data_IF_974515136044
#
_entry.id   IF_974515136044
#
_cell.length_a   1.000
_cell.length_b   1.000
_cell.length_c   1.000
_cell.angle_alpha   90.00
_cell.angle_beta   90.00
_cell.angle_gamma   90.00
#
_symmetry.space_group_name_H-M   'P 1'
#
loop_
_entity.id
_entity.type
_entity.pdbx_description
1 polymer ?
#
# COMPACT_ATOMS: atom_id res chain seq x y z
N UNK A 1 -57.57 -5.06 18.20
CA UNK A 1 -57.05 -4.07 18.43
C UNK A 1 -55.77 -4.64 17.43
N UNK A 2 -55.50 -3.32 16.59
CA UNK A 2 -54.80 -3.64 15.02
C UNK A 2 -52.91 -3.45 15.75
N UNK A 3 -52.29 -4.04 15.23
CA UNK A 3 -51.19 -4.22 15.42
C UNK A 3 -50.06 -3.24 14.69
N UNK A 4 -49.46 -2.36 14.40
CA UNK A 4 -48.52 -1.92 13.53
C UNK A 4 -47.16 -2.55 13.62
N UNK A 5 -47.10 -3.58 12.24
CA UNK A 5 -45.79 -3.83 12.01
C UNK A 5 -45.11 -2.21 11.81
N UNK A 6 -43.93 -1.94 12.80
CA UNK A 6 -42.51 -1.07 12.32
C UNK A 6 -42.08 -1.91 10.97
N UNK A 7 -41.79 -1.72 9.57
CA UNK A 7 -41.03 -2.07 8.61
C UNK A 7 -39.50 -1.02 9.26
N UNK A 8 -38.36 -1.16 9.85
CA UNK A 8 -37.43 -0.88 10.34
C UNK A 8 -36.47 -1.23 8.63
N UNK A 9 -36.07 0.11 7.93
CA UNK A 9 -35.11 0.24 6.87
C UNK A 9 -34.17 0.27 7.26
N UNK A 10 -33.58 -1.09 7.25
CA UNK A 10 -31.96 -1.17 7.35
C UNK A 10 -30.72 -0.42 6.26
N UNK A 11 -30.87 0.83 6.48
CA UNK A 11 -30.06 1.70 5.52
C UNK A 11 -28.56 1.19 5.82
N UNK A 12 -27.76 0.37 5.30
CA UNK A 12 -26.48 -0.40 5.26
C UNK A 12 -25.91 1.25 4.82
N UNK A 13 -25.10 2.06 5.78
CA UNK A 13 -24.11 2.92 5.57
C UNK A 13 -22.90 2.02 4.79
N UNK A 14 -22.92 1.43 3.65
CA UNK A 14 -21.05 1.73 3.13
C UNK A 14 -20.42 2.64 3.30
N UNK A 15 -20.16 3.02 4.11
CA UNK A 15 -18.95 4.21 4.03
C UNK A 15 -17.52 3.52 3.86
N UNK A 16 -16.99 3.62 2.30
CA UNK A 16 -15.70 3.72 1.77
C UNK A 16 -14.73 4.92 2.93
N UNK A 17 -14.68 4.51 4.07
CA UNK A 17 -13.70 4.92 4.52
C UNK A 17 -12.35 4.73 3.35
N UNK A 18 -12.15 6.37 2.89
CA UNK A 18 -11.24 6.57 2.41
C UNK A 18 -10.37 6.55 3.46
N UNK A 19 -9.08 5.65 3.79
CA UNK A 19 -8.42 5.26 4.43
C UNK A 19 -7.12 6.27 4.14
N UNK A 20 -6.82 7.61 4.27
CA UNK A 20 -5.72 8.56 3.83
C UNK A 20 -4.68 7.68 4.45
N UNK A 21 -4.01 6.74 4.11
CA UNK A 21 -2.93 6.71 4.28
C UNK A 21 -1.53 7.60 3.63
N UNK A 22 -1.67 9.06 4.56
CA UNK A 22 -0.95 10.42 3.94
C UNK A 22 0.47 9.86 4.08
N UNK A 23 1.23 9.42 3.18
CA UNK A 23 2.29 9.55 2.69
C UNK A 23 3.14 10.85 2.77
N UNK A 24 4.32 11.24 3.46
CA UNK A 24 4.99 12.11 3.86
C UNK A 24 6.49 12.03 3.37
N UNK A 25 6.89 13.72 2.87
CA UNK A 25 8.19 13.84 2.42
C UNK A 25 9.05 14.42 3.28
N UNK A 26 10.23 14.58 3.68
CA UNK A 26 11.22 15.05 4.34
C UNK A 26 11.58 16.30 3.49
N UNK A 27 11.93 16.28 2.23
CA UNK A 27 11.92 16.98 1.87
C UNK A 27 11.44 17.38 0.71
N UNK A 28 10.64 18.12 0.12
CA UNK A 28 10.02 18.69 -0.91
C UNK A 28 10.42 19.53 -1.89
N UNK A 29 11.07 19.09 -3.09
CA UNK A 29 11.68 19.70 -4.15
C UNK A 29 11.13 20.81 -5.24
N UNK A 30 10.29 21.28 -4.78
CA UNK A 30 9.16 21.85 -5.42
C UNK A 30 8.87 23.28 -4.67
N UNK A 31 9.22 22.80 -3.20
CA UNK A 31 9.19 23.84 -1.63
C UNK A 31 10.58 24.88 -1.50
N UNK A 32 12.03 23.54 -2.09
CA UNK A 32 12.90 24.20 -1.63
C UNK A 32 14.21 23.45 -2.11
N UNK A 33 15.14 23.73 -2.02
CA UNK A 33 16.13 22.84 -2.48
C UNK A 33 16.83 21.73 -1.41
N UNK A 34 16.82 20.05 -2.06
CA UNK A 34 16.68 18.98 -1.25
C UNK A 34 18.48 18.73 -1.44
N UNK A 35 18.59 17.15 -1.05
CA UNK A 35 19.75 16.51 -1.00
C UNK A 35 19.76 15.88 -2.08
N UNK A 36 20.24 15.77 -3.34
CA UNK A 36 20.18 14.74 -4.67
C UNK A 36 19.41 13.49 -4.16
N UNK A 37 18.38 12.47 -4.16
CA UNK A 37 18.66 11.12 -4.09
C UNK A 37 19.26 10.29 -4.90
N UNK A 38 19.89 9.28 -4.15
CA UNK A 38 20.33 7.81 -4.16
C UNK A 38 19.80 7.22 -5.42
N UNK A 39 20.06 7.38 -6.81
CA UNK A 39 19.74 6.56 -7.77
C UNK A 39 19.95 5.11 -7.46
N UNK A 40 19.37 4.07 -8.03
CA UNK A 40 19.47 2.18 -7.96
C UNK A 40 20.54 2.51 -9.02
N UNK A 41 20.35 3.19 -10.05
CA UNK A 41 21.46 2.68 -11.17
C UNK A 41 21.35 1.39 -12.05
N UNK A 42 20.98 0.31 -11.64
CA UNK A 42 21.21 -0.88 -12.30
C UNK A 42 19.45 -1.67 -11.58
N UNK A 43 19.27 -2.69 -12.72
CA UNK A 43 18.15 -3.53 -12.12
C UNK A 43 19.05 -4.45 -10.88
N UNK A 44 17.73 -5.05 -10.56
CA UNK A 44 17.51 -5.84 -9.22
C UNK A 44 16.55 -6.88 -9.14
N UNK A 45 17.29 -8.14 -8.44
CA UNK A 45 16.04 -8.84 -8.38
C UNK A 45 16.28 -9.16 -6.91
N UNK A 46 15.21 -9.59 -5.98
CA UNK A 46 15.19 -9.07 -4.60
C UNK A 46 14.57 -10.54 -4.45
N UNK A 47 15.07 -11.53 -3.75
CA UNK A 47 14.27 -13.07 -2.76
C UNK A 47 14.30 -12.37 -1.01
N UNK A 48 13.04 -12.40 -1.19
CA UNK A 48 12.81 -11.61 -0.04
C UNK A 48 12.63 -13.32 1.04
N UNK A 49 12.46 -14.61 0.46
CA UNK A 49 12.32 -15.88 0.94
C UNK A 49 14.03 -16.58 1.52
N UNK A 50 14.80 -15.29 1.22
CA UNK A 50 16.44 -15.55 1.96
C UNK A 50 16.48 -14.10 2.85
N UNK A 51 15.61 -13.79 3.40
CA UNK A 51 15.63 -12.85 4.60
C UNK A 51 15.61 -11.17 3.41
N UNK A 52 16.26 -10.19 4.42
CA UNK A 52 16.29 -8.87 3.85
C UNK A 52 17.55 -8.84 3.11
N UNK A 53 17.62 -7.80 2.02
CA UNK A 53 18.44 -7.15 1.37
C UNK A 53 19.06 -5.55 2.14
N UNK A 54 19.65 -5.85 3.20
CA UNK A 54 20.08 -4.37 4.15
C UNK A 54 20.39 -3.53 3.14
N UNK A 55 21.32 -3.64 2.12
CA UNK A 55 22.25 -2.66 1.45
C UNK A 55 21.01 -2.29 0.28
N UNK A 56 19.99 -2.64 -0.08
CA UNK A 56 18.61 -2.29 -0.97
C UNK A 56 17.36 -1.59 0.04
N UNK A 57 17.13 -2.33 1.06
CA UNK A 57 15.73 -1.92 1.69
C UNK A 57 16.09 -1.84 3.22
N UNK A 58 15.51 -1.16 3.71
CA UNK A 58 15.25 -0.88 5.31
C UNK A 58 13.43 -0.98 5.84
N UNK A 59 13.87 -1.31 7.10
CA UNK A 59 12.25 -1.13 7.54
C UNK A 59 12.24 0.29 7.83
N UNK A 60 11.18 0.61 8.57
CA UNK A 60 10.69 2.07 8.80
C UNK A 60 10.99 2.27 10.34
N UNK A 61 11.06 3.55 11.00
CA UNK A 61 11.31 3.58 12.24
C UNK A 61 9.75 2.41 12.82
N UNK A 62 9.90 1.96 14.36
CA UNK A 62 9.16 1.54 14.59
C UNK A 62 7.83 0.36 13.90
N UNK A 63 8.77 0.20 12.93
CA UNK A 63 7.99 -1.18 12.43
C UNK A 63 8.94 -2.86 12.62
N UNK A 64 8.24 -4.10 12.63
CA UNK A 64 8.93 -4.88 12.70
C UNK A 64 8.36 -5.96 11.26
N UNK A 65 9.28 -6.12 10.27
CA UNK A 65 9.47 -7.35 9.18
C UNK A 65 9.96 -8.00 9.57
N UNK A 66 9.10 -9.28 9.52
CA UNK A 66 9.32 -10.50 9.61
C UNK A 66 9.95 -11.55 8.20
N UNK A 67 10.43 -12.45 8.33
CA UNK A 67 11.06 -12.75 7.18
C UNK A 67 11.06 -14.12 7.48
N UNK A 68 10.10 -15.35 6.53
CA UNK A 68 9.99 -16.49 6.34
C UNK A 68 10.27 -17.43 5.14
N UNK A 69 9.42 -18.29 5.07
CA UNK A 69 9.40 -18.96 3.63
C UNK A 69 8.63 -18.73 2.60
N UNK A 70 7.16 -17.61 3.19
CA UNK A 70 6.92 -16.99 2.32
C UNK A 70 7.25 -15.82 1.64
N UNK A 71 8.59 -15.26 2.06
CA UNK A 71 9.00 -13.91 2.00
C UNK A 71 8.96 -13.01 3.26
N UNK A 72 8.80 -11.67 2.84
CA UNK A 72 8.41 -10.43 3.76
C UNK A 72 7.05 -10.64 4.62
N UNK A 73 7.12 -11.19 5.73
CA UNK A 73 5.62 -10.55 6.34
C UNK A 73 5.67 -9.82 7.34
N UNK A 74 4.63 -8.81 6.83
CA UNK A 74 3.90 -7.58 7.20
C UNK A 74 2.46 -7.71 8.00
N UNK A 75 2.94 -8.11 9.21
CA UNK A 75 1.53 -8.63 10.35
C UNK A 75 1.49 -7.54 10.89
N UNK A 76 -0.07 -7.18 11.34
CA UNK A 76 -0.72 -6.42 12.37
C UNK A 76 -1.85 -7.30 13.13
N UNK A 77 -1.38 -7.27 14.32
CA UNK A 77 -1.76 -7.90 15.33
C UNK A 77 -2.21 -6.75 16.73
N UNK A 78 -2.38 -5.64 16.27
CA UNK A 78 -2.65 -4.82 17.09
C UNK A 78 -2.72 -3.05 16.29
N UNK A 79 -3.63 -2.55 16.97
CA UNK A 79 -3.87 -1.17 16.03
C UNK A 79 -2.88 -0.03 16.02
N UNK A 80 -1.67 -0.23 16.84
CA UNK A 80 -0.77 0.54 16.54
C UNK A 80 0.23 0.08 15.31
N UNK A 81 0.35 -1.12 14.81
CA UNK A 81 0.86 -1.61 13.74
C UNK A 81 0.71 -0.89 12.63
N UNK A 82 2.09 -0.94 11.86
CA UNK A 82 1.88 -0.53 10.16
C UNK A 82 3.08 -0.99 9.83
N UNK A 83 3.09 -2.06 9.29
CA UNK A 83 4.76 -2.45 9.12
C UNK A 83 4.64 -1.88 7.61
N UNK A 84 6.74 -1.37 7.51
CA UNK A 84 6.59 -0.97 6.44
C UNK A 84 8.06 -0.88 5.95
N UNK A 85 8.32 -1.20 4.61
CA UNK A 85 9.63 -1.39 3.91
C UNK A 85 9.94 -0.26 3.09
N UNK A 86 10.88 0.23 2.75
CA UNK A 86 11.01 0.68 2.03
C UNK A 86 12.68 1.29 1.50
N UNK A 87 12.10 1.21 -0.07
CA UNK A 87 13.91 0.86 -1.11
C UNK A 87 14.94 2.27 -0.13
N UNK A 88 16.03 2.03 -0.34
CA UNK A 88 17.11 2.81 -0.06
C UNK A 88 17.32 3.88 -1.24
N UNK A 89 16.84 3.71 -2.13
CA UNK A 89 17.48 4.51 -3.19
C UNK A 89 16.26 4.17 -4.16
N UNK A 90 16.44 5.31 -5.28
CA UNK A 90 15.11 5.95 -5.89
C UNK A 90 15.23 5.44 -7.55
N UNK A 91 13.84 5.07 -8.60
CA UNK A 91 14.39 4.36 -10.27
C UNK A 91 13.65 5.87 -10.38
N UNK A 92 14.50 6.30 -11.72
CA UNK A 92 13.89 7.24 -12.44
C UNK A 92 13.05 6.65 -13.89
N UNK A 93 12.18 6.16 -13.63
CA UNK A 93 11.35 5.27 -14.98
C UNK A 93 11.85 3.97 -14.71
N UNK A 94 10.78 3.21 -15.48
CA UNK A 94 11.53 1.72 -15.86
C UNK A 94 10.34 0.88 -15.15
N UNK A 95 10.58 -0.08 -14.58
CA UNK A 95 9.47 -1.19 -13.96
C UNK A 95 9.78 -1.67 -12.78
N UNK A 96 9.02 -1.85 -11.58
CA UNK A 96 8.71 -2.35 -10.86
C UNK A 96 7.83 -3.86 -10.45
N UNK A 97 8.16 -4.69 -10.56
CA UNK A 97 7.62 -6.17 -10.40
C UNK A 97 7.27 -6.47 -9.25
N UNK A 98 6.71 -7.31 -8.24
CA UNK A 98 6.65 -7.50 -6.82
C UNK A 98 5.27 -8.76 -7.03
N UNK A 99 6.33 -10.02 -6.56
CA UNK A 99 5.21 -11.08 -5.73
C UNK A 99 4.63 -10.98 -4.37
N UNK A 100 3.41 -11.19 -4.49
CA UNK A 100 2.73 -10.58 -3.13
C UNK A 100 1.29 -11.47 -3.16
N UNK A 101 1.28 -11.56 -1.59
CA UNK A 101 -0.36 -12.60 -1.01
C UNK A 101 -0.75 -11.02 -0.38
N UNK A 102 -2.08 -10.63 -0.46
CA UNK A 102 -2.56 -9.83 0.25
C UNK A 102 -2.89 -10.20 1.60
N UNK A 103 -2.98 -9.25 3.34
CA UNK A 103 -3.43 -10.02 4.13
C UNK A 103 -4.65 -10.21 3.91
N UNK A 104 -5.50 -10.81 4.69
CA UNK A 104 -6.95 -10.64 5.05
C UNK A 104 -7.14 -10.50 6.17
N UNK A 105 -8.47 -10.01 5.93
CA UNK A 105 -8.90 -9.05 7.71
C UNK A 105 -9.77 -8.23 7.93
N UNK A 106 -10.88 -7.66 8.05
CA UNK A 106 -11.54 -6.74 7.06
C UNK A 106 -11.18 -5.31 8.01
N UNK A 107 -10.80 -4.05 6.97
CA UNK A 107 -10.12 -3.08 7.10
C UNK A 107 -8.68 -3.03 6.77
N UNK A 108 -8.06 -4.09 6.66
CA UNK A 108 -6.63 -4.45 6.98
C UNK A 108 -6.25 -4.13 5.04
N UNK A 109 -5.44 -2.92 4.94
CA UNK A 109 -4.95 -2.73 4.02
C UNK A 109 -3.53 -3.55 3.46
N UNK A 110 -3.11 -4.05 2.32
CA UNK A 110 -1.89 -4.25 1.46
C UNK A 110 -1.71 -3.05 0.75
N UNK A 111 -0.22 -2.64 0.38
CA UNK A 111 -0.07 -1.56 -0.29
C UNK A 111 1.30 -1.54 -0.73
N UNK A 112 1.54 -1.43 -2.33
CA UNK A 112 2.66 -1.04 -3.01
C UNK A 112 2.52 0.09 -3.21
N UNK A 113 3.41 1.22 -2.95
CA UNK A 113 3.42 2.52 -3.23
C UNK A 113 5.17 2.85 -3.33
N UNK A 114 4.73 3.32 -5.17
CA UNK A 114 6.05 3.95 -5.32
C UNK A 114 5.96 5.66 -5.31
N UNK A 115 6.80 6.51 -4.63
CA UNK A 115 6.89 7.38 -4.53
C UNK A 115 8.03 8.13 -4.45
N UNK A 116 8.04 9.34 -5.15
CA UNK A 116 9.08 10.25 -4.81
C UNK A 116 9.02 11.50 -4.06
N UNK A 117 10.31 12.19 -3.75
CA UNK A 117 10.37 13.27 -2.67
C UNK A 117 9.40 15.08 -2.68
N UNK A 118 8.81 14.77 -4.18
CA UNK A 118 7.60 15.92 -4.39
C UNK A 118 6.30 15.06 -4.15
N UNK A 119 6.09 14.14 -3.96
CA UNK A 119 4.75 13.08 -3.86
C UNK A 119 3.93 13.17 -5.27
N UNK A 120 4.70 12.58 -5.99
CA UNK A 120 4.31 11.96 -7.09
C UNK A 120 4.37 10.19 -6.81
N UNK A 121 3.20 10.04 -7.19
CA UNK A 121 2.68 8.76 -6.20
C UNK A 121 1.77 7.66 -7.43
N UNK A 122 2.64 6.56 -7.33
CA UNK A 122 2.25 4.99 -8.21
C UNK A 122 1.44 3.99 -6.83
N UNK A 123 0.15 3.77 -6.59
CA UNK A 123 -0.18 2.52 -5.87
C UNK A 123 -0.90 1.39 -6.58
N UNK A 124 -1.01 0.51 -5.20
CA UNK A 124 -2.20 -0.99 -5.60
C UNK A 124 -1.89 -1.33 -4.12
N UNK A 125 -3.19 -1.18 -3.73
CA UNK A 125 -3.89 -1.44 -2.11
C UNK A 125 -5.03 -2.46 -2.34
N UNK A 126 -4.91 -3.69 -1.62
CA UNK A 126 -5.78 -4.79 -1.38
C UNK A 126 -6.34 -4.23 0.03
N UNK A 127 -7.47 -4.59 -0.39
CA UNK A 127 -8.53 -4.35 1.23
C UNK A 127 -8.87 -6.17 2.25
N UNK A 128 -8.26 -6.53 2.99
CA UNK A 128 -8.15 -7.65 3.45
C UNK A 128 -9.70 -8.43 3.25
N UNK A 129 -11.07 -7.30 3.52
CA UNK A 129 -12.56 -7.76 3.36
C UNK A 129 -12.87 -8.15 1.92
N UNK A 130 -11.49 -7.73 0.97
CA UNK A 130 -12.12 -7.85 -0.23
C UNK A 130 -11.24 -8.83 -1.09
N UNK A 131 -11.43 -10.36 -1.32
CA UNK A 131 -11.23 -11.40 -2.13
C UNK A 131 -11.06 -11.32 -3.48
N UNK A 132 -11.58 -10.29 -4.34
CA UNK A 132 -12.03 -10.45 -6.03
C UNK A 132 -11.26 -8.96 -6.62
N UNK A 133 -10.61 -8.09 -5.83
CA UNK A 133 -10.24 -7.27 -6.81
C UNK A 133 -8.80 -6.90 -5.88
N UNK A 134 -8.15 -5.32 -6.67
CA UNK A 134 -7.03 -4.38 -6.46
C UNK A 134 -7.27 -2.89 -6.55
N UNK A 135 -7.26 -2.38 -5.53
CA UNK A 135 -7.30 -0.93 -6.45
C UNK A 135 -6.03 -0.21 -6.74
N UNK A 136 -6.24 0.58 -7.89
CA UNK A 136 -4.72 1.26 -8.13
C UNK A 136 -4.97 3.15 -8.18
N UNK A 137 -4.06 3.29 -7.86
CA UNK A 137 -4.35 5.05 -7.93
C UNK A 137 -2.85 5.39 -7.93
N UNK A 138 -2.97 6.79 -8.25
CA UNK A 138 -1.66 7.86 -8.40
C UNK A 138 -2.03 9.13 -7.81
N UNK A 139 -1.20 9.73 -7.90
CA UNK A 139 -1.09 11.22 -7.22
C UNK A 139 0.28 11.97 -7.54
N UNK A 140 -0.41 13.25 -8.57
CA UNK A 140 0.73 14.13 -9.10
C UNK A 140 0.96 15.16 -8.02
N UNK A 141 2.82 15.50 -7.37
CA UNK A 141 2.73 16.15 -6.58
C UNK A 141 2.05 16.26 -5.15
N UNK A 142 1.58 15.49 -4.63
CA UNK A 142 0.47 14.92 -3.31
C UNK A 142 -0.84 15.93 -4.19
N UNK A 143 -1.11 16.19 -5.20
CA UNK A 143 -2.41 17.25 -5.44
C UNK A 143 -3.85 15.68 -4.89
N UNK A 144 -4.12 16.25 -3.95
CA UNK A 144 -5.77 15.43 -3.50
C UNK A 144 -6.89 15.94 -3.57
N UNK A 145 -7.15 16.99 -4.48
CA UNK A 145 -8.40 17.84 -4.79
C UNK A 145 -9.28 17.17 -5.12
N UNK A 146 -8.98 16.07 -5.65
CA UNK A 146 -9.73 15.11 -6.91
C UNK A 146 -9.57 14.15 -6.14
N UNK A 147 -10.77 13.24 -6.69
CA UNK A 147 -10.47 11.21 -6.29
C UNK A 147 -11.01 10.79 -7.29
N UNK A 148 -10.83 10.94 -8.97
CA UNK A 148 -11.32 10.65 -10.27
C UNK A 148 -9.99 9.68 -10.54
N UNK A 149 -8.64 9.17 -9.93
CA UNK A 149 -7.87 8.56 -10.42
C UNK A 149 -7.27 7.40 -9.87
N UNK A 150 -8.93 6.60 -8.80
CA UNK A 150 -8.99 5.33 -8.70
C UNK A 150 -9.23 4.74 -9.32
N UNK A 151 -8.83 3.45 -9.53
CA UNK A 151 -9.47 2.47 -10.68
C UNK A 151 -9.46 1.09 -9.84
N UNK A 152 -11.09 0.27 -9.27
CA UNK A 152 -10.64 -0.89 -9.10
C UNK A 152 -10.31 -2.01 -10.19
N UNK A 153 -9.56 -3.17 -10.04
CA UNK A 153 -9.30 -4.13 -10.93
C UNK A 153 -9.36 -5.36 -10.67
N UNK A 154 -10.30 -6.53 -11.42
CA UNK A 154 -10.50 -7.70 -10.88
C UNK A 154 -9.42 -8.68 -10.84
N UNK A 155 -8.89 -9.25 -9.31
CA UNK A 155 -7.63 -10.48 -8.71
C UNK A 155 -8.74 -11.21 -8.77
N UNK A 156 -8.55 -12.91 -8.89
CA UNK A 156 -8.89 -14.16 -8.09
C UNK A 156 -8.09 -14.31 -6.93
N UNK A 157 -8.95 -14.30 -5.83
CA UNK A 157 -8.23 -14.65 -4.84
C UNK A 157 -7.02 -14.03 -4.70
N UNK A 158 -6.55 -12.65 -4.51
CA UNK A 158 -4.97 -11.93 -3.67
C UNK A 158 -5.25 -11.96 -2.16
N UNK A 159 -5.85 -12.69 -1.49
CA UNK A 159 -6.11 -13.14 0.08
C UNK A 159 -5.25 -14.28 0.09
N UNK A 160 -5.37 -15.32 -0.45
CA UNK A 160 -5.26 -16.46 -0.73
C UNK A 160 -3.92 -17.02 -1.48
N UNK A 161 -3.91 -16.31 -2.58
CA UNK A 161 -2.61 -16.60 -3.70
C UNK A 161 -1.79 -15.95 -3.87
N UNK A 162 -0.59 -15.93 -4.62
CA UNK A 162 0.22 -14.72 -4.84
C UNK A 162 0.01 -14.86 -6.10
N UNK A 163 0.45 -13.02 -6.64
CA UNK A 163 0.52 -12.48 -7.85
C UNK A 163 1.69 -11.35 -8.35
N UNK A 164 1.75 -11.58 -9.08
CA UNK A 164 2.51 -10.19 -9.97
C UNK A 164 2.30 -9.53 -10.38
#
# INVERSE_FOLDING_TARGET
MFSKILSVATVALATTSLVSAQTFTTCDPTKKTCPADPALGKSVDIDFTKGNDDSFFRQLDGTDVKFEDGGALFSISKESEAPTMASKKYIFFGKVDVVLKAAPGQGIVTSIVLQSDDLDEIDWEWVGGDNTQVQTNYFGKGDTSTYDRGAFHTVSNPLSDYHN
#
